data_IF_811882855914
#
_entry.id   IF_811882855914
#
_cell.length_a   1.000
_cell.length_b   1.000
_cell.length_c   1.000
_cell.angle_alpha   90.00
_cell.angle_beta   90.00
_cell.angle_gamma   90.00
#
_symmetry.space_group_name_H-M   'P 1'
#
loop_
_entity.id
_entity.type
_entity.pdbx_description
1 polymer ?
#
# COMPACT_ATOMS: atom_id res chain seq x y z
N UNK A 1 33.37 -60.26 13.05
CA UNK A 1 33.27 -59.30 13.84
C UNK A 1 33.84 -58.36 12.53
N UNK A 2 33.41 -58.26 11.18
CA UNK A 2 33.90 -57.04 10.59
C UNK A 2 33.52 -55.25 10.76
N UNK A 3 34.42 -54.84 11.15
CA UNK A 3 34.56 -53.49 11.18
C UNK A 3 34.13 -52.72 10.18
N UNK A 4 33.57 -51.95 9.67
CA UNK A 4 33.14 -51.42 8.77
C UNK A 4 34.26 -50.29 9.09
N UNK A 5 34.86 -50.08 8.32
CA UNK A 5 35.59 -48.33 7.80
C UNK A 5 34.68 -47.54 7.70
N UNK A 6 34.37 -46.48 8.39
CA UNK A 6 33.43 -44.89 8.05
C UNK A 6 34.79 -44.29 7.05
N UNK A 7 34.40 -43.97 5.75
CA UNK A 7 35.29 -43.56 4.84
C UNK A 7 34.72 -42.00 5.16
N UNK A 8 36.38 -40.92 5.38
CA UNK A 8 35.48 -40.05 5.92
C UNK A 8 35.27 -38.68 4.22
N UNK A 9 33.97 -38.13 4.46
CA UNK A 9 33.85 -37.19 2.91
C UNK A 9 34.74 -36.10 2.81
N UNK A 10 35.50 -37.07 1.45
CA UNK A 10 36.16 -35.66 1.50
C UNK A 10 35.70 -33.91 1.34
N UNK A 11 36.96 -33.45 1.31
CA UNK A 11 36.67 -32.09 1.51
C UNK A 11 36.14 -31.36 0.26
N UNK A 12 36.30 -32.10 -1.23
CA UNK A 12 35.43 -31.70 -2.05
C UNK A 12 33.91 -32.11 -1.95
N UNK A 13 33.45 -32.94 -1.04
CA UNK A 13 31.80 -33.17 -0.97
C UNK A 13 31.77 -32.52 0.23
N UNK A 14 32.21 -31.55 0.72
CA UNK A 14 31.83 -30.58 1.62
C UNK A 14 31.83 -29.36 0.83
N UNK A 15 33.05 -29.28 0.41
CA UNK A 15 32.62 -27.58 -0.12
C UNK A 15 31.53 -27.77 -1.13
N UNK A 16 31.18 -28.98 -2.19
CA UNK A 16 29.92 -28.73 -2.66
C UNK A 16 28.72 -28.79 -1.75
N UNK A 17 28.95 -29.36 -1.00
CA UNK A 17 27.33 -29.36 0.23
C UNK A 17 27.34 -28.31 1.06
N UNK A 18 28.24 -27.24 1.26
CA UNK A 18 28.20 -26.17 1.84
C UNK A 18 27.63 -24.74 0.66
N UNK A 19 28.25 -25.46 -0.73
CA UNK A 19 27.88 -24.22 -1.79
C UNK A 19 26.60 -24.45 -2.19
N UNK A 20 25.97 -25.79 -2.26
CA UNK A 20 24.27 -25.97 -2.27
C UNK A 20 23.80 -25.38 -1.46
N UNK A 21 23.80 -25.60 -0.11
CA UNK A 21 23.29 -24.87 0.94
C UNK A 21 23.43 -22.93 1.01
N UNK A 22 24.33 -22.80 0.50
CA UNK A 22 24.79 -21.05 0.02
C UNK A 22 23.64 -20.65 -1.10
N UNK A 23 23.79 -21.41 -1.86
CA UNK A 23 23.03 -21.53 -3.52
C UNK A 23 21.17 -21.21 -3.53
N UNK A 24 20.78 -22.30 -2.29
CA UNK A 24 19.39 -22.63 -1.37
C UNK A 24 18.86 -21.20 -0.82
N UNK A 25 19.86 -21.11 -0.02
CA UNK A 25 19.83 -19.90 1.12
C UNK A 25 19.39 -18.54 0.25
N UNK A 26 20.28 -18.62 -0.77
CA UNK A 26 20.17 -17.21 -1.36
C UNK A 26 18.86 -16.99 -2.84
N UNK A 27 19.09 -18.24 -3.22
CA UNK A 27 17.49 -18.45 -4.19
C UNK A 27 15.93 -17.91 -3.13
N UNK A 28 15.91 -18.19 -1.89
CA UNK A 28 15.04 -17.90 -1.31
C UNK A 28 14.35 -16.57 -1.19
N UNK A 29 15.90 -15.68 -1.21
CA UNK A 29 15.05 -14.14 -0.40
C UNK A 29 15.20 -13.54 -1.87
N UNK A 30 16.16 -13.97 -3.09
CA UNK A 30 15.44 -13.57 -4.52
C UNK A 30 14.02 -13.56 -5.26
N UNK A 31 13.58 -14.44 -4.96
CA UNK A 31 12.02 -14.80 -5.70
C UNK A 31 10.94 -13.95 -5.59
N UNK A 32 11.49 -13.44 -4.03
CA UNK A 32 10.12 -12.61 -4.46
C UNK A 32 10.43 -11.02 -4.94
N UNK A 33 11.60 -10.87 -5.46
CA UNK A 33 11.67 -9.54 -6.78
C UNK A 33 12.27 -10.28 -8.15
N UNK A 34 12.37 -11.53 -7.92
CA UNK A 34 12.90 -11.74 -9.52
C UNK A 34 11.92 -12.38 -10.39
N UNK A 35 10.39 -11.79 -10.22
CA UNK A 35 9.29 -11.96 -10.90
C UNK A 35 8.66 -10.97 -12.39
N UNK A 36 10.44 -10.18 -11.95
CA UNK A 36 10.28 -9.03 -12.88
C UNK A 36 11.80 -9.25 -13.89
N UNK A 37 12.20 -10.29 -14.25
CA UNK A 37 12.87 -11.00 -14.32
C UNK A 37 12.89 -11.01 -15.89
N UNK A 38 12.99 -10.31 -17.14
CA UNK A 38 13.01 -10.27 -18.29
C UNK A 38 13.67 -11.26 -19.21
N UNK A 39 13.51 -12.53 -19.54
CA UNK A 39 14.22 -13.28 -20.26
C UNK A 39 14.81 -12.77 -22.12
N UNK A 40 15.47 -12.01 -22.17
CA UNK A 40 15.70 -11.98 -23.57
C UNK A 40 16.72 -12.40 -24.14
N UNK A 41 16.00 -13.36 -24.89
CA UNK A 41 17.11 -14.33 -25.87
C UNK A 41 17.75 -13.04 -26.78
N UNK A 42 18.76 -13.08 -27.31
CA UNK A 42 19.48 -12.41 -28.60
C UNK A 42 19.39 -12.72 -29.82
N UNK A 43 18.04 -12.45 -29.88
CA UNK A 43 18.18 -12.01 -31.31
C UNK A 43 18.16 -10.59 -31.58
N UNK A 44 19.71 -10.43 -32.60
CA UNK A 44 19.42 -8.57 -32.72
C UNK A 44 18.36 -7.66 -33.43
N UNK A 45 17.51 -8.11 -32.70
CA UNK A 45 16.20 -6.26 -32.91
C UNK A 45 16.20 -5.40 -31.94
N UNK A 46 16.35 -4.18 -32.23
CA UNK A 46 15.72 -3.54 -31.22
C UNK A 46 14.43 -3.63 -30.55
N UNK A 47 14.32 -4.17 -29.42
CA UNK A 47 12.85 -4.37 -28.69
C UNK A 47 13.31 -3.29 -27.75
N UNK A 48 12.37 -2.60 -28.22
CA UNK A 48 11.72 -1.54 -27.00
C UNK A 48 11.49 -2.13 -25.79
N UNK A 49 12.17 -1.86 -24.86
CA UNK A 49 12.03 -2.86 -23.71
C UNK A 49 11.14 -2.23 -22.75
N UNK A 50 9.75 -3.06 -22.55
CA UNK A 50 8.52 -2.56 -21.96
C UNK A 50 8.75 -2.45 -20.64
N UNK A 51 8.66 -1.28 -20.07
CA UNK A 51 8.45 -0.58 -18.61
C UNK A 51 7.18 -1.12 -18.25
N UNK A 52 7.15 -1.15 -16.58
CA UNK A 52 6.19 -0.80 -15.90
C UNK A 52 6.21 -0.19 -15.02
N UNK A 53 5.27 0.75 -14.61
CA UNK A 53 5.25 1.99 -14.01
C UNK A 53 3.75 1.88 -13.57
N UNK A 54 3.73 2.99 -11.93
CA UNK A 54 2.46 3.15 -11.43
C UNK A 54 2.49 4.29 -10.70
N UNK A 55 1.79 5.21 -10.95
CA UNK A 55 1.38 6.58 -10.05
C UNK A 55 0.03 6.56 -9.49
N UNK A 56 0.45 6.97 -7.68
CA UNK A 56 -0.56 7.10 -7.32
C UNK A 56 -0.99 9.00 -7.50
N UNK A 57 -2.19 9.00 -7.68
CA UNK A 57 -2.51 10.32 -8.06
C UNK A 57 -3.89 10.99 -7.10
N UNK A 58 -3.55 12.12 -6.54
CA UNK A 58 -4.43 12.99 -5.46
C UNK A 58 -5.29 13.98 -5.94
N UNK A 59 -6.34 14.54 -6.50
CA UNK A 59 -6.72 15.68 -6.39
C UNK A 59 -5.86 15.91 -7.93
N UNK A 60 -5.75 14.92 -9.25
CA UNK A 60 -5.25 15.49 -10.06
C UNK A 60 -3.91 15.91 -10.30
N UNK A 61 -3.49 15.45 -8.73
CA UNK A 61 -1.70 15.82 -8.30
C UNK A 61 -0.80 14.12 -8.82
N UNK A 62 0.04 13.73 -9.13
CA UNK A 62 0.59 12.89 -8.60
C UNK A 62 1.63 12.97 -7.81
N UNK A 63 0.82 12.22 -6.84
CA UNK A 63 2.10 11.85 -5.06
C UNK A 63 3.12 11.16 -4.90
N UNK A 64 2.66 9.79 -5.61
CA UNK A 64 4.13 8.87 -5.59
C UNK A 64 4.04 7.99 -7.36
N UNK A 65 4.77 7.67 -7.43
CA UNK A 65 5.63 7.08 -8.54
C UNK A 65 6.40 5.86 -8.35
N UNK A 66 6.70 4.81 -9.36
CA UNK A 66 7.70 3.86 -9.15
C UNK A 66 7.75 3.39 -10.66
N UNK A 67 8.28 3.41 -11.39
CA UNK A 67 8.50 3.24 -12.81
C UNK A 67 9.85 2.78 -13.49
N UNK A 68 9.83 1.93 -13.79
CA UNK A 68 10.97 1.38 -14.68
C UNK A 68 11.59 2.08 -15.69
N UNK A 69 12.44 2.67 -15.18
CA UNK A 69 13.26 3.62 -16.44
C UNK A 69 14.32 2.88 -17.74
N UNK A 70 14.31 3.09 -18.99
CA UNK A 70 15.25 1.85 -19.86
C UNK A 70 16.35 1.82 -19.79
N UNK A 71 17.25 2.85 -18.37
CA UNK A 71 18.35 2.78 -18.14
C UNK A 71 18.62 1.36 -17.24
N UNK A 72 17.61 0.55 -16.87
CA UNK A 72 17.56 -0.29 -15.94
C UNK A 72 17.39 0.07 -14.18
N UNK A 73 16.94 1.10 -13.74
CA UNK A 73 17.02 1.79 -13.02
C UNK A 73 15.33 2.17 -12.50
N UNK A 74 15.05 2.19 -11.31
CA UNK A 74 13.79 2.48 -10.74
C UNK A 74 14.03 4.46 -10.57
N UNK A 75 13.13 4.79 -11.08
CA UNK A 75 12.51 6.01 -11.02
C UNK A 75 11.30 6.35 -10.13
N UNK A 76 11.70 7.17 -9.21
CA UNK A 76 10.48 6.66 -7.84
C UNK A 76 10.44 7.97 -6.88
N UNK A 77 9.53 8.68 -6.79
CA UNK A 77 9.04 9.99 -5.94
C UNK A 77 7.96 9.06 -4.63
N UNK A 78 7.84 9.58 -3.47
CA UNK A 78 7.32 9.28 -2.51
C UNK A 78 6.71 10.64 -2.23
N UNK A 79 5.72 11.04 -2.00
CA UNK A 79 4.87 12.07 -1.83
C UNK A 79 3.54 11.61 -0.52
N UNK A 80 3.40 12.84 0.60
CA UNK A 80 2.44 12.63 1.17
C UNK A 80 1.24 12.66 0.73
N UNK A 81 0.30 12.28 1.08
CA UNK A 81 -1.27 12.18 1.06
C UNK A 81 -1.92 13.65 1.77
N UNK A 82 -3.14 13.72 1.41
CA UNK A 82 -3.79 15.16 2.45
C UNK A 82 -3.29 16.39 1.94
N UNK A 83 -2.36 16.34 1.08
CA UNK A 83 -1.50 17.69 0.85
C UNK A 83 -2.77 18.81 0.67
N UNK A 84 -3.40 19.10 0.39
CA UNK A 84 -4.66 20.21 0.50
C UNK A 84 -5.21 20.43 1.59
N UNK A 85 -5.18 19.50 3.00
CA UNK A 85 -5.32 19.83 4.02
C UNK A 85 -4.46 19.86 5.15
N UNK A 86 -3.09 20.03 4.61
CA UNK A 86 -2.20 19.69 5.85
C UNK A 86 -2.23 21.10 6.53
N UNK A 87 -2.26 22.17 6.20
CA UNK A 87 -2.46 23.92 6.68
C UNK A 87 -4.70 23.98 7.16
N UNK A 88 -5.04 23.34 6.96
CA UNK A 88 -6.76 23.16 7.75
C UNK A 88 -6.95 22.46 9.02
N UNK A 89 -7.63 23.30 9.92
CA UNK A 89 -8.09 22.04 10.84
C UNK A 89 -9.57 21.96 10.22
N UNK A 90 -9.31 20.17 10.64
CA UNK A 90 -10.03 19.48 10.15
C UNK A 90 -11.93 19.38 10.85
N UNK A 91 -12.33 20.02 10.43
CA UNK A 91 -13.71 19.84 10.90
C UNK A 91 -15.07 18.52 10.92
N UNK A 92 -14.71 17.72 12.60
CA UNK A 92 -15.58 16.50 12.14
C UNK A 92 -17.21 16.74 10.93
N UNK A 93 -17.82 15.76 10.36
CA UNK A 93 -18.99 15.93 10.04
C UNK A 93 -18.87 16.86 8.47
N UNK A 94 -17.98 17.51 7.96
CA UNK A 94 -17.38 18.23 7.00
C UNK A 94 -16.57 17.80 5.91
N UNK A 95 -17.09 17.47 4.49
CA UNK A 95 -16.61 16.60 3.90
C UNK A 95 -15.88 17.38 2.88
N UNK A 96 -14.29 17.02 2.59
CA UNK A 96 -13.21 17.42 1.87
C UNK A 96 -13.00 16.51 0.65
N UNK A 97 -12.85 17.39 -0.53
CA UNK A 97 -12.02 16.60 -1.22
C UNK A 97 -11.08 15.49 -1.29
N UNK A 98 -11.27 14.51 -2.00
CA UNK A 98 -10.40 13.29 -2.09
C UNK A 98 -10.22 12.59 -2.64
N UNK A 99 -9.97 12.96 -3.79
CA UNK A 99 -10.23 12.25 -5.11
C UNK A 99 -8.67 11.71 -5.99
N UNK A 100 -8.54 10.08 -4.89
CA UNK A 100 -7.44 9.11 -5.31
C UNK A 100 -7.65 8.48 -6.78
N UNK A 101 -6.43 8.25 -7.56
CA UNK A 101 -7.17 7.33 -8.30
C UNK A 101 -4.94 6.95 -8.72
N UNK A 102 -4.99 5.87 -9.75
CA UNK A 102 -3.88 5.21 -10.36
C UNK A 102 -3.70 5.18 -11.63
N UNK A 103 -2.85 5.86 -11.94
CA UNK A 103 -2.18 6.13 -13.48
C UNK A 103 -0.99 4.97 -13.84
N UNK A 104 -1.09 4.18 -14.96
CA UNK A 104 -0.09 3.60 -15.65
C UNK A 104 0.83 4.26 -15.89
N UNK A 105 1.94 4.58 -15.59
CA UNK A 105 3.16 5.42 -16.08
C UNK A 105 4.00 4.78 -16.97
N UNK A 106 3.79 3.31 -16.83
CA UNK A 106 4.50 2.32 -17.75
C UNK A 106 4.33 2.80 -18.87
N UNK A 107 4.78 1.80 -19.76
CA UNK A 107 4.57 1.78 -21.64
C UNK A 107 3.89 0.10 -21.83
N UNK A 108 3.58 -0.51 -21.05
CA UNK A 108 2.58 -2.16 -20.71
C UNK A 108 1.18 -1.88 -19.77
N UNK A 109 0.34 -2.34 -20.98
CA UNK A 109 -0.99 -2.79 -20.02
C UNK A 109 -0.83 -3.72 -18.29
N UNK A 110 -1.50 -3.09 -17.88
CA UNK A 110 -1.28 -3.74 -16.06
C UNK A 110 -2.30 -3.50 -15.52
N UNK A 111 -2.38 -4.53 -14.47
CA UNK A 111 -3.68 -4.38 -13.40
C UNK A 111 -3.18 -4.34 -12.26
N UNK A 112 -3.92 -3.59 -11.76
CA UNK A 112 -3.46 -2.78 -10.42
C UNK A 112 -4.33 -3.06 -8.87
N UNK A 113 -3.48 -2.68 -8.17
CA UNK A 113 -3.74 -3.00 -6.75
C UNK A 113 -3.83 -2.17 -6.15
N UNK A 114 -4.52 -1.05 -4.81
CA UNK A 114 -4.27 -0.07 -4.28
C UNK A 114 -4.68 -0.75 -2.55
N UNK A 115 -3.54 -0.56 -1.84
CA UNK A 115 -3.50 -0.91 -0.44
C UNK A 115 -4.05 0.50 0.59
N UNK A 116 -5.19 0.84 1.03
CA UNK A 116 -4.70 2.31 2.01
C UNK A 116 -5.02 1.79 3.36
N UNK A 117 -4.01 2.23 4.04
CA UNK A 117 -3.84 2.16 5.35
C UNK A 117 -4.90 3.54 6.48
N UNK A 118 -5.50 3.57 7.51
CA UNK A 118 -5.72 4.57 8.06
C UNK A 118 -5.62 4.87 9.66
N UNK A 119 -5.10 5.17 10.64
CA UNK A 119 -4.84 4.78 11.82
C UNK A 119 -5.30 6.57 12.24
N UNK A 120 -5.18 6.43 13.96
CA UNK A 120 -4.99 7.22 14.68
C UNK A 120 -3.65 7.22 15.37
N UNK A 121 -3.20 8.98 15.57
CA UNK A 121 -2.46 9.13 16.77
C UNK A 121 -2.68 10.00 17.75
N UNK A 122 -2.30 9.88 18.71
CA UNK A 122 -2.22 10.64 19.82
C UNK A 122 -0.93 12.04 19.83
N UNK A 123 -1.28 12.66 20.54
CA UNK A 123 -0.67 13.59 20.84
C UNK A 123 0.96 13.93 20.68
N UNK A 124 1.43 12.82 21.11
CA UNK A 124 2.90 12.56 21.12
C UNK A 124 3.80 11.59 19.39
N UNK A 125 2.15 11.55 18.93
CA UNK A 125 2.43 11.33 17.52
C UNK A 125 2.53 9.62 17.48
N UNK A 126 2.41 9.18 18.71
CA UNK A 126 1.82 7.55 18.54
C UNK A 126 0.65 7.00 18.16
N UNK A 127 0.84 5.55 17.70
CA UNK A 127 -0.91 5.49 17.03
C UNK A 127 -1.76 4.69 18.36
N UNK A 128 -2.71 5.37 18.56
CA UNK A 128 -3.88 4.97 19.28
C UNK A 128 -4.89 4.03 18.90
N UNK A 129 -5.19 3.54 19.35
CA UNK A 129 -6.46 2.50 19.11
C UNK A 129 -7.56 2.75 19.71
N UNK A 130 -7.97 4.13 20.59
CA UNK A 130 -8.82 4.28 21.31
C UNK A 130 -10.25 4.74 20.51
N UNK A 131 -9.41 5.41 19.50
CA UNK A 131 -10.62 5.97 18.15
C UNK A 131 -10.35 4.64 17.10
N UNK A 132 -12.00 4.80 16.54
CA UNK A 132 -11.95 3.93 15.46
C UNK A 132 -11.49 4.26 14.12
N UNK A 133 -10.85 3.68 13.46
CA UNK A 133 -10.24 3.70 12.13
C UNK A 133 -11.57 4.21 11.24
N UNK A 134 -12.76 3.35 11.89
CA UNK A 134 -14.21 3.65 10.76
C UNK A 134 -14.79 5.18 10.95
N UNK A 135 -14.38 5.87 11.87
CA UNK A 135 -14.44 7.12 11.82
C UNK A 135 -13.56 8.29 11.02
N UNK A 136 -12.56 7.52 10.01
CA UNK A 136 -12.16 7.65 8.33
C UNK A 136 -12.83 7.68 8.04
N UNK A 137 -13.50 8.13 7.04
CA UNK A 137 -13.97 7.79 6.16
C UNK A 137 -13.65 8.33 4.70
N UNK A 138 -13.32 7.34 3.68
CA UNK A 138 -13.03 8.02 2.31
C UNK A 138 -14.01 8.05 1.47
N UNK A 139 -15.40 7.60 1.80
CA UNK A 139 -16.07 7.26 0.61
C UNK A 139 -15.84 6.47 -0.51
N UNK A 140 -15.07 5.16 -0.77
CA UNK A 140 -14.78 4.29 -1.33
C UNK A 140 -16.08 4.37 -2.55
N UNK A 141 -15.68 3.76 -3.34
CA UNK A 141 -16.14 3.95 -4.70
C UNK A 141 -16.14 2.86 -5.11
N UNK A 142 -16.79 1.48 -4.65
CA UNK A 142 -16.75 0.08 -5.13
C UNK A 142 -17.97 0.59 -6.39
N UNK A 143 -18.04 -0.41 -7.21
CA UNK A 143 -18.55 -0.70 -8.73
C UNK A 143 -18.08 0.51 -9.80
N UNK A 144 -17.12 1.47 -9.07
CA UNK A 144 -16.93 2.07 -10.53
C UNK A 144 -15.69 1.76 -11.51
N UNK A 145 -15.19 0.42 -11.29
CA UNK A 145 -14.48 -0.74 -11.88
C UNK A 145 -13.17 -0.88 -10.79
N UNK A 146 -14.02 -0.53 -9.05
CA UNK A 146 -12.86 -1.07 -8.18
C UNK A 146 -13.97 -2.41 -7.15
N UNK A 147 -13.38 -3.03 -6.81
CA UNK A 147 -13.72 -4.09 -5.80
C UNK A 147 -12.61 -4.03 -4.64
N UNK A 148 -14.00 -4.19 -3.39
CA UNK A 148 -13.18 -4.34 -1.81
C UNK A 148 -12.64 -5.34 -1.82
N UNK A 149 -11.35 -6.33 -2.08
CA UNK A 149 -11.26 -7.35 -0.95
C UNK A 149 -11.76 -7.04 0.72
N UNK A 150 -12.94 -7.92 0.41
CA UNK A 150 -13.77 -7.84 2.32
C UNK A 150 -12.78 -8.82 3.16
N UNK A 151 -12.16 -9.76 2.73
CA UNK A 151 -11.40 -10.85 3.43
C UNK A 151 -9.82 -10.79 4.15
N UNK A 152 -9.42 -9.85 2.99
CA UNK A 152 -7.85 -9.24 3.51
C UNK A 152 -8.40 -7.33 3.72
N UNK A 153 -9.58 -7.42 3.86
CA UNK A 153 -9.56 -5.85 4.63
C UNK A 153 -9.55 -5.97 5.87
N UNK A 154 -9.10 -4.74 6.71
CA UNK A 154 -9.65 -4.77 8.25
C UNK A 154 -10.10 -3.35 8.45
N UNK A 155 -10.59 -2.96 9.55
CA UNK A 155 -10.98 -0.91 9.66
C UNK A 155 -9.83 -0.32 8.96
N UNK A 156 -8.20 -0.80 9.37
CA UNK A 156 -7.28 -0.14 9.33
C UNK A 156 -6.38 0.00 7.87
N UNK A 157 -6.83 -1.24 6.98
CA UNK A 157 -6.52 -1.86 5.66
C UNK A 157 -7.41 -2.35 4.64
N UNK A 158 -7.35 -1.19 3.58
CA UNK A 158 -8.16 -1.36 3.11
C UNK A 158 -8.06 -1.87 1.71
N UNK A 159 -8.31 -3.22 1.11
CA UNK A 159 -7.58 -3.73 -0.01
C UNK A 159 -8.17 -3.37 -1.12
N UNK A 160 -7.92 -2.76 -1.94
CA UNK A 160 -9.00 -2.73 -3.29
C UNK A 160 -8.12 -2.89 -4.62
N UNK A 161 -9.08 -3.98 -5.46
CA UNK A 161 -8.35 -4.52 -7.09
C UNK A 161 -9.57 -3.41 -8.30
N UNK A 162 -8.56 -3.00 -8.86
CA UNK A 162 -9.13 -2.26 -10.40
C UNK A 162 -9.22 -3.80 -10.96
N UNK A 163 -10.70 -4.17 -11.59
CA UNK A 163 -11.12 -5.23 -11.99
C UNK A 163 -10.73 -5.33 -13.55
N UNK A 164 -10.38 -3.60 -14.25
CA UNK A 164 -9.96 -4.43 -15.66
C UNK A 164 -8.69 -4.39 -15.78
N UNK A 165 -8.17 -3.99 -16.90
CA UNK A 165 -6.66 -4.01 -17.48
C UNK A 165 -6.70 -2.54 -17.40
N UNK A 166 -5.50 -1.56 -16.85
CA UNK A 166 -4.73 -0.50 -16.87
C UNK A 166 -4.08 -0.38 -18.57
N UNK A 167 -4.45 0.45 -19.36
CA UNK A 167 -3.91 0.29 -20.29
C UNK A 167 -2.36 1.14 -20.31
N UNK A 168 -2.12 1.25 -20.65
CA UNK A 168 -0.29 2.02 -21.04
C UNK A 168 -0.53 3.47 -20.90
N UNK A 169 -0.31 4.90 -20.07
CA UNK A 169 -0.56 6.17 -20.03
C UNK A 169 -1.76 6.39 -19.43
N UNK A 170 -3.03 5.46 -19.07
CA UNK A 170 -4.60 5.83 -18.80
C UNK A 170 -4.28 5.79 -17.42
N UNK A 171 -5.59 5.96 -16.70
CA UNK A 171 -5.57 6.55 -15.14
C UNK A 171 -7.05 5.27 -14.99
N UNK A 172 -7.30 5.18 -13.91
CA UNK A 172 -7.99 3.94 -13.29
C UNK A 172 -9.46 5.50 -13.22
N UNK A 173 -10.97 4.88 -13.06
CA UNK A 173 -11.71 6.07 -11.98
C UNK A 173 -10.83 6.84 -10.58
N UNK A 174 -11.73 7.42 -9.82
CA UNK A 174 -11.45 7.45 -8.55
C UNK A 174 -11.90 6.74 -8.06
N UNK A 175 -10.86 5.79 -6.68
CA UNK A 175 -11.26 5.07 -5.89
C UNK A 175 -11.77 5.57 -4.47
N UNK A 176 -11.88 6.98 -4.74
CA UNK A 176 -12.59 7.50 -3.51
C UNK A 176 -12.99 8.83 -4.28
N UNK A 177 -13.55 10.26 -3.62
CA UNK A 177 -14.07 11.59 -3.85
C UNK A 177 -14.01 12.13 -2.51
N UNK A 178 -14.05 11.57 -1.81
CA UNK A 178 -14.63 12.78 -0.24
C UNK A 178 -13.99 11.70 0.55
N UNK A 179 -12.86 12.90 1.71
CA UNK A 179 -12.66 12.28 2.85
C UNK A 179 -14.04 13.18 4.07
N UNK A 180 -14.18 12.04 4.90
CA UNK A 180 -14.81 13.05 6.18
C UNK A 180 -14.22 12.43 7.74
N UNK A 181 -14.38 13.03 8.03
CA UNK A 181 -14.20 12.91 9.74
C UNK A 181 -15.23 12.42 10.21
N UNK A 182 -15.78 11.31 11.24
CA UNK A 182 -17.37 11.13 11.27
C UNK A 182 -18.00 11.58 12.64
N UNK A 183 -19.14 12.73 12.60
CA UNK A 183 -19.40 13.98 13.17
C UNK A 183 -19.79 13.33 14.65
N UNK A 184 -19.52 12.09 14.92
CA UNK A 184 -20.16 11.54 16.68
C UNK A 184 -18.50 11.64 16.99
N UNK A 185 -17.63 11.52 16.53
CA UNK A 185 -16.11 12.19 17.20
C UNK A 185 -16.38 13.70 18.17
N UNK A 186 -17.10 14.22 17.57
CA UNK A 186 -17.20 15.25 18.62
C UNK A 186 -17.98 15.63 19.53
N UNK A 187 -19.12 14.39 19.89
CA UNK A 187 -19.73 13.80 20.98
C UNK A 187 -19.57 13.46 21.85
N UNK A 188 -17.91 12.96 21.48
CA UNK A 188 -17.17 12.46 22.97
C UNK A 188 -16.60 13.25 23.62
N UNK A 189 -16.84 13.55 24.76
CA UNK A 189 -17.00 14.71 25.56
C UNK A 189 -16.45 14.48 27.02
N UNK A 190 -15.38 14.57 27.90
CA UNK A 190 -15.93 14.49 29.68
C UNK A 190 -16.13 15.96 30.02
N UNK A 191 -16.81 16.36 30.46
CA UNK A 191 -16.93 17.18 31.45
C UNK A 191 -16.92 17.23 33.12
N UNK A 192 -15.47 18.16 33.01
CA UNK A 192 -15.36 18.02 34.83
C UNK A 192 -16.20 19.23 35.36
N UNK A 193 -17.12 19.27 36.47
CA UNK A 193 -17.34 20.60 37.13
C UNK A 193 -16.89 20.58 38.43
N UNK A 194 -16.28 21.45 38.23
CA UNK A 194 -15.73 22.66 40.11
C UNK A 194 -16.52 23.47 40.79
N UNK A 195 -16.57 23.67 41.46
CA UNK A 195 -17.41 24.92 42.26
C UNK A 195 -16.78 25.54 43.18
N UNK A 196 -16.24 26.43 43.32
CA UNK A 196 -15.61 27.16 44.10
C UNK A 196 -15.92 28.66 44.52
N UNK A 197 -16.13 29.21 45.30
CA UNK A 197 -16.79 30.75 46.06
C UNK A 197 -17.79 30.98 45.50
N UNK A 198 -19.28 29.63 45.42
CA UNK A 198 -20.05 30.27 44.85
C UNK A 198 -20.41 30.01 43.17
N UNK A 199 -19.31 29.94 42.70
CA UNK A 199 -19.21 29.74 41.02
C UNK A 199 -18.87 28.41 40.41
N UNK A 200 -19.34 28.31 39.31
CA UNK A 200 -19.95 26.62 39.11
C UNK A 200 -18.73 26.76 37.55
N UNK A 201 -17.56 26.38 37.42
CA UNK A 201 -16.88 25.77 36.46
C UNK A 201 -17.03 24.94 35.74
N UNK A 202 -17.45 24.41 34.36
CA UNK A 202 -17.63 23.60 33.61
C UNK A 202 -16.85 23.90 32.76
N UNK A 203 -15.68 22.32 32.82
CA UNK A 203 -14.41 22.02 32.05
C UNK A 203 -15.28 21.50 30.90
N UNK A 204 -15.46 21.14 29.63
CA UNK A 204 -15.72 20.08 28.46
C UNK A 204 -14.15 19.89 27.82
N UNK A 205 -14.07 18.91 27.76
CA UNK A 205 -12.78 18.36 27.06
C UNK A 205 -12.93 17.23 26.11
N UNK A 206 -12.85 17.68 25.03
CA UNK A 206 -13.53 16.99 23.78
C UNK A 206 -12.05 15.70 23.88
N UNK A 207 -12.85 14.11 23.34
CA UNK A 207 -11.52 12.87 23.67
C UNK A 207 -10.71 12.98 22.76
N UNK A 208 -10.84 13.78 21.37
CA UNK A 208 -10.25 13.65 20.11
C UNK A 208 -9.10 14.97 19.98
N UNK A 209 -9.12 15.65 21.17
CA UNK A 209 -8.62 16.69 21.36
C UNK A 209 -6.85 16.49 20.99
N UNK A 210 -6.38 16.92 19.90
CA UNK A 210 -5.09 17.00 19.59
C UNK A 210 -4.55 15.52 19.26
N UNK A 211 -5.40 14.72 18.54
CA UNK A 211 -5.40 13.70 17.59
C UNK A 211 -5.24 13.97 16.88
N UNK A 212 -4.54 13.09 15.73
CA UNK A 212 -4.33 12.86 14.27
C UNK A 212 -4.56 11.86 13.63
N UNK A 213 -5.12 12.05 12.68
CA UNK A 213 -5.54 10.67 11.56
C UNK A 213 -4.26 10.55 10.47
N UNK A 214 -4.04 9.92 9.94
CA UNK A 214 -2.94 9.18 9.34
C UNK A 214 -3.42 8.71 7.97
N UNK A 215 -3.14 8.84 7.07
CA UNK A 215 -3.65 7.92 5.65
C UNK A 215 -2.73 7.71 5.15
N UNK A 216 -2.31 6.51 4.59
CA UNK A 216 -1.33 6.09 3.69
C UNK A 216 -1.82 5.18 2.30
N UNK A 217 -1.52 5.69 1.28
CA UNK A 217 -1.87 4.94 0.15
C UNK A 217 -0.68 3.66 -0.74
N UNK A 218 -0.78 2.60 -1.27
CA UNK A 218 0.08 2.17 -1.95
C UNK A 218 -0.60 1.29 -2.74
N UNK A 219 -0.29 1.90 -3.95
CA UNK A 219 -0.40 1.42 -5.44
C UNK A 219 0.66 -0.10 -5.89
N UNK A 220 -0.18 -1.14 -6.39
CA UNK A 220 1.02 -1.93 -6.73
C UNK A 220 0.35 -1.96 -8.40
N UNK A 221 0.97 -2.39 -9.14
CA UNK A 221 0.59 -2.92 -10.73
C UNK A 221 1.77 -4.21 -10.96
N UNK A 222 1.13 -5.50 -12.07
CA UNK A 222 1.30 -6.10 -12.65
C UNK A 222 0.95 -6.05 -13.90
N UNK A 223 2.10 -6.55 -15.22
CA UNK A 223 1.89 -6.72 -16.07
C UNK A 223 0.31 -7.80 -16.55
N UNK A 224 -0.05 -7.95 -17.72
CA UNK A 224 -1.26 -8.95 -18.29
C UNK A 224 -0.43 -9.94 -18.67
N UNK A 225 0.65 -10.12 -19.29
CA UNK A 225 1.59 -11.52 -19.83
C UNK A 225 1.75 -12.15 -18.76
N UNK A 226 1.07 -13.52 -18.73
CA UNK A 226 0.90 -14.67 -17.62
C UNK A 226 0.42 -14.07 -16.18
N UNK A 227 -0.34 -12.98 -16.45
CA UNK A 227 -1.26 -12.57 -15.41
C UNK A 227 -1.73 -12.97 -13.95
N UNK A 228 -2.19 -14.80 -14.48
CA UNK A 228 -2.42 -15.64 -12.55
C UNK A 228 -0.98 -15.48 -12.24
N UNK A 229 -0.35 -16.31 -13.13
CA UNK A 229 0.75 -16.36 -12.15
C UNK A 229 1.66 -15.12 -11.46
N UNK A 230 1.97 -14.11 -12.15
CA UNK A 230 2.39 -12.99 -11.78
C UNK A 230 1.49 -12.06 -10.86
N UNK A 231 0.14 -12.19 -10.59
CA UNK A 231 -0.58 -11.83 -9.84
C UNK A 231 -0.14 -12.66 -8.62
N UNK A 232 -0.80 -14.26 -8.75
CA UNK A 232 -0.70 -14.83 -7.44
C UNK A 232 1.36 -14.83 -6.51
N UNK A 233 1.91 -14.62 -7.72
CA UNK A 233 3.45 -14.06 -7.22
C UNK A 233 3.15 -13.12 -6.37
N UNK A 234 2.72 -11.86 -6.91
CA UNK A 234 3.02 -10.61 -6.26
C UNK A 234 2.15 -10.15 -4.85
N UNK A 235 0.87 -10.94 -5.25
CA UNK A 235 -0.10 -10.31 -4.53
C UNK A 235 -0.77 -11.44 -3.70
N UNK A 236 -0.16 -12.51 -3.72
CA UNK A 236 -0.73 -14.00 -3.36
C UNK A 236 -2.19 -14.46 -3.41
N UNK A 237 -2.79 -13.85 -4.35
CA UNK A 237 -4.45 -14.17 -4.62
C UNK A 237 -4.60 -14.87 -6.08
N UNK A 238 -5.15 -15.72 -5.82
CA UNK A 238 -5.33 -16.50 -7.27
C UNK A 238 -6.90 -15.95 -7.82
N UNK A 239 -6.71 -15.26 -9.19
CA UNK A 239 -8.10 -14.86 -10.31
C UNK A 239 -8.31 -15.35 -10.81
N UNK A 240 -9.58 -15.94 -10.94
CA UNK A 240 -10.39 -16.75 -11.65
C UNK A 240 -10.51 -16.19 -13.14
#
# INVERSE_FOLDING_TARGET
MSKKKKMPLGGLTVALLSASVVLLAGSTVGSARAALTYYSENYGAQVEVSNIGVSLVENDKVISKRDYASNGKWDEATGDLLTGLKEEKIVPGKQYEEAIKVTNSGSIDSYVRVILKKSWTNKEGAKDTTLSPDLIDLNLKEGSGWVIDKNASTKERTILYYTGILPAGKSTPALSDTLTIDGSIATKVKQDVTEKDGYKTITTTYAYDGYNFQLEAEADAVQTHNAQDAIKSAWGVDVD
#
